data_IF_880669879610
#
_entry.id   IF_880669879610
#
_cell.length_a   1.000
_cell.length_b   1.000
_cell.length_c   1.000
_cell.angle_alpha   90.00
_cell.angle_beta   90.00
_cell.angle_gamma   90.00
#
_symmetry.space_group_name_H-M   'P 1'
#
loop_
_entity.id
_entity.type
_entity.pdbx_description
1 polymer ?
#
# COMPACT_ATOMS: atom_id res chain seq x y z
N UNK A 1 33.19 18.44 36.11
CA UNK A 1 31.51 17.48 35.86
C UNK A 1 30.68 18.60 35.66
N UNK A 2 30.56 19.89 36.46
CA UNK A 2 29.25 20.67 35.56
C UNK A 2 29.93 21.79 34.86
N UNK A 3 31.07 21.99 34.18
CA UNK A 3 31.31 22.92 32.89
C UNK A 3 30.52 21.50 31.13
N UNK A 4 30.81 20.41 31.52
CA UNK A 4 30.05 19.25 30.34
C UNK A 4 28.65 19.99 30.48
N UNK A 5 27.74 19.94 31.47
CA UNK A 5 26.33 20.01 31.90
C UNK A 5 25.86 21.49 31.35
N UNK A 6 26.75 22.76 31.48
CA UNK A 6 26.46 23.76 30.79
C UNK A 6 26.92 23.90 29.38
N UNK A 7 27.69 23.63 28.98
CA UNK A 7 27.93 23.80 27.34
C UNK A 7 26.84 22.48 26.59
N UNK A 8 26.31 21.41 26.99
CA UNK A 8 25.48 20.83 26.53
C UNK A 8 23.95 21.69 26.07
N UNK A 9 23.66 22.05 27.45
CA UNK A 9 22.70 22.82 27.52
C UNK A 9 22.49 24.09 26.46
N UNK A 10 23.98 25.37 26.52
CA UNK A 10 24.18 25.97 25.42
C UNK A 10 23.52 25.41 24.29
N UNK A 11 24.51 24.33 23.68
CA UNK A 11 24.50 23.57 22.64
C UNK A 11 22.99 23.36 22.05
N UNK A 12 21.98 23.13 22.75
CA UNK A 12 20.91 22.17 23.03
C UNK A 12 20.13 23.79 22.70
N UNK A 13 20.32 24.86 23.26
CA UNK A 13 19.36 26.03 23.51
C UNK A 13 19.51 27.17 21.67
N UNK A 14 20.88 26.18 21.15
CA UNK A 14 21.25 26.98 20.25
C UNK A 14 20.65 26.44 18.69
N UNK A 15 20.48 25.08 18.92
CA UNK A 15 19.81 24.09 18.12
C UNK A 15 18.77 24.53 18.16
N UNK A 16 17.10 24.71 19.17
CA UNK A 16 16.26 25.20 19.46
C UNK A 16 15.73 26.45 18.40
N UNK A 17 16.98 27.14 19.23
CA UNK A 17 17.09 28.67 18.17
C UNK A 17 16.81 28.57 16.83
N UNK A 18 17.71 27.90 16.24
CA UNK A 18 18.10 27.86 14.54
C UNK A 18 16.90 27.41 14.03
N UNK A 19 16.45 25.76 14.97
CA UNK A 19 15.13 25.20 14.03
C UNK A 19 13.83 26.31 14.32
N UNK A 20 14.10 27.00 15.46
CA UNK A 20 12.54 28.20 15.42
C UNK A 20 12.80 29.26 14.40
N UNK A 21 13.87 29.49 14.09
CA UNK A 21 14.53 30.43 12.84
C UNK A 21 14.19 29.70 11.64
N UNK A 22 14.80 28.57 11.48
CA UNK A 22 13.97 27.98 10.24
C UNK A 22 12.76 27.69 9.63
N UNK A 23 12.16 27.54 11.07
CA UNK A 23 10.71 27.22 10.55
C UNK A 23 9.83 28.44 10.21
N UNK A 24 10.53 29.64 10.97
CA UNK A 24 9.47 31.20 10.93
C UNK A 24 9.86 31.74 9.55
N UNK A 25 11.39 30.92 8.86
CA UNK A 25 11.68 31.47 7.78
C UNK A 25 10.89 30.84 6.89
N UNK A 26 10.59 29.19 6.59
CA UNK A 26 9.66 28.52 6.29
C UNK A 26 8.30 28.80 6.00
N UNK A 27 7.81 29.27 7.10
CA UNK A 27 6.23 29.54 7.33
C UNK A 27 6.49 30.86 6.59
N UNK A 28 7.15 32.51 6.26
CA UNK A 28 7.49 32.98 5.59
C UNK A 28 6.96 32.92 4.28
N UNK A 29 7.81 32.09 3.63
CA UNK A 29 8.06 31.17 1.87
C UNK A 29 7.29 30.91 1.72
N UNK A 30 6.14 29.92 2.52
CA UNK A 30 5.00 29.19 2.33
C UNK A 30 3.61 30.17 2.15
N UNK A 31 3.97 30.85 2.82
CA UNK A 31 3.08 32.71 3.05
C UNK A 31 2.80 33.56 1.95
N UNK A 32 4.19 33.45 1.39
CA UNK A 32 4.43 34.86 0.03
C UNK A 32 3.96 33.59 -1.08
N UNK A 33 4.21 32.21 -1.04
CA UNK A 33 3.90 31.20 -2.43
C UNK A 33 1.90 31.29 -2.63
N UNK A 34 1.58 31.27 -1.17
CA UNK A 34 0.18 30.77 -1.15
C UNK A 34 -0.47 32.44 -1.90
N UNK A 35 0.14 33.16 -1.46
CA UNK A 35 -0.48 34.66 -1.87
C UNK A 35 -0.23 35.08 -3.56
N UNK A 36 0.81 34.76 -3.74
CA UNK A 36 1.19 34.64 -5.31
C UNK A 36 0.20 33.72 -6.07
N UNK A 37 0.02 32.05 -5.89
CA UNK A 37 -0.73 31.11 -5.99
C UNK A 37 -2.21 32.20 -6.82
N UNK A 38 -2.62 32.61 -5.33
CA UNK A 38 -4.08 33.31 -5.34
C UNK A 38 -4.22 34.00 -6.27
N UNK A 39 -3.20 35.43 -6.48
CA UNK A 39 -3.04 36.36 -7.46
C UNK A 39 -3.37 35.48 -8.81
N UNK A 40 -2.03 34.66 -8.96
CA UNK A 40 -2.27 34.09 -10.29
C UNK A 40 -3.67 33.43 -11.08
N UNK A 41 -4.32 32.95 -10.08
CA UNK A 41 -5.96 32.02 -10.07
C UNK A 41 -6.66 33.54 -10.54
N UNK A 42 -6.54 34.45 -9.48
CA UNK A 42 -7.44 35.60 -9.65
C UNK A 42 -7.11 36.42 -11.40
N UNK A 43 -6.27 36.56 -11.68
CA UNK A 43 -5.32 36.76 -12.93
C UNK A 43 -6.06 36.05 -14.37
N UNK A 44 -5.83 34.40 -13.93
CA UNK A 44 -6.62 33.73 -15.03
C UNK A 44 -8.07 33.64 -14.93
N UNK A 45 -9.11 33.55 -13.80
CA UNK A 45 -10.33 34.01 -13.68
C UNK A 45 -10.57 35.29 -14.63
N UNK A 46 -9.59 36.69 -14.01
CA UNK A 46 -10.44 37.95 -15.02
C UNK A 46 -9.82 37.20 -16.55
N UNK A 47 -8.67 36.95 -16.78
CA UNK A 47 -8.50 36.86 -18.57
C UNK A 47 -10.15 36.10 -18.89
N UNK A 48 -10.32 34.99 -18.23
CA UNK A 48 -11.44 34.08 -18.68
C UNK A 48 -12.32 34.98 -19.11
N UNK A 49 -13.10 35.69 -17.74
CA UNK A 49 -13.89 36.34 -17.73
C UNK A 49 -14.17 37.60 -18.99
N UNK A 50 -12.82 38.37 -19.15
CA UNK A 50 -12.69 38.75 -20.21
C UNK A 50 -13.14 38.52 -21.67
N UNK A 51 -11.96 36.87 -21.69
CA UNK A 51 -12.11 36.50 -23.38
C UNK A 51 -13.83 35.71 -23.39
N UNK A 52 -14.77 35.62 -22.22
CA UNK A 52 -16.03 34.44 -22.44
C UNK A 52 -17.08 35.97 -22.81
N UNK A 53 -16.86 37.07 -22.86
CA UNK A 53 -17.89 38.22 -23.19
C UNK A 53 -17.74 38.33 -24.40
N UNK A 54 -17.14 38.21 -25.34
CA UNK A 54 -17.28 38.45 -26.66
C UNK A 54 -17.67 37.43 -27.98
N UNK A 55 -18.35 36.33 -27.72
CA UNK A 55 -18.88 35.83 -28.36
C UNK A 55 -20.69 35.44 -28.28
N UNK A 56 -21.41 36.43 -29.23
CA UNK A 56 -22.73 36.29 -29.11
C UNK A 56 -22.85 35.41 -30.65
N UNK A 57 -23.49 34.36 -30.55
CA UNK A 57 -24.98 33.78 -31.99
C UNK A 57 -24.41 33.68 -33.06
N UNK A 58 -24.59 33.02 -34.46
CA UNK A 58 -25.55 32.46 -34.78
C UNK A 58 -25.61 30.69 -35.54
N UNK A 59 -26.93 30.48 -35.46
CA UNK A 59 -26.99 29.22 -36.42
C UNK A 59 -27.59 29.97 -37.47
N UNK A 60 -27.88 29.28 -38.29
CA UNK A 60 -28.75 28.35 -39.42
C UNK A 60 -28.54 27.15 -40.00
N UNK A 61 -29.29 26.38 -40.09
CA UNK A 61 -30.23 25.30 -41.09
C UNK A 61 -29.36 24.01 -41.28
N UNK A 62 -29.81 22.88 -41.63
CA UNK A 62 -30.23 21.94 -42.94
C UNK A 62 -30.73 22.26 -43.69
N UNK A 63 -30.41 21.02 -44.82
CA UNK A 63 -31.39 19.93 -44.93
C UNK A 63 -30.53 18.59 -45.72
N UNK A 64 -31.08 18.13 -45.57
CA UNK A 64 -31.05 16.58 -45.70
C UNK A 64 -30.53 16.14 -47.58
N UNK A 65 -30.05 15.07 -47.69
CA UNK A 65 -30.57 14.23 -48.77
C UNK A 65 -29.65 13.07 -49.17
N UNK A 66 -30.42 12.01 -49.14
CA UNK A 66 -30.35 10.27 -49.32
C UNK A 66 -28.76 10.14 -50.34
N UNK A 67 -27.94 9.19 -50.18
CA UNK A 67 -27.44 8.59 -50.92
C UNK A 67 -26.33 7.16 -50.47
N UNK A 68 -26.82 6.04 -50.51
CA UNK A 68 -25.94 4.53 -50.47
C UNK A 68 -24.82 4.32 -50.18
N UNK A 69 -24.47 3.12 -49.72
CA UNK A 69 -23.35 2.07 -49.15
C UNK A 69 -22.46 1.78 -50.72
N UNK A 70 -21.32 1.99 -50.49
CA UNK A 70 -20.86 0.39 -50.00
C UNK A 70 -19.81 -0.10 -48.88
N UNK A 71 -20.14 -1.42 -48.15
CA UNK A 71 -19.49 -1.88 -47.62
C UNK A 71 -18.26 -2.13 -47.69
N UNK A 72 -17.15 -1.44 -47.04
CA UNK A 72 -15.45 -1.67 -47.06
C UNK A 72 -15.14 -2.59 -45.18
N UNK A 73 -14.98 -3.39 -45.32
CA UNK A 73 -14.11 -4.00 -44.23
C UNK A 73 -13.09 -2.26 -42.95
N UNK A 74 -13.72 -1.93 -42.09
CA UNK A 74 -13.21 -1.36 -40.96
C UNK A 74 -12.40 -2.04 -40.09
N UNK A 75 -11.43 -1.64 -40.85
CA UNK A 75 -9.84 -1.72 -39.89
C UNK A 75 -10.43 -1.15 -38.25
N UNK A 76 -10.32 -2.32 -37.04
CA UNK A 76 -10.40 -1.58 -35.78
C UNK A 76 -9.56 -0.31 -35.56
N UNK A 77 -10.36 1.32 -35.32
CA UNK A 77 -9.44 2.03 -35.55
C UNK A 77 -8.78 2.13 -33.42
N UNK A 78 -7.92 2.09 -33.87
CA UNK A 78 -7.35 2.81 -32.37
C UNK A 78 -7.83 3.74 -31.66
N UNK A 79 -8.17 3.88 -30.81
CA UNK A 79 -9.01 5.34 -29.99
C UNK A 79 -7.61 6.16 -30.03
N UNK A 80 -7.59 7.49 -30.17
CA UNK A 80 -6.43 8.40 -29.60
C UNK A 80 -6.29 8.14 -28.42
N UNK A 81 -4.98 7.44 -27.87
CA UNK A 81 -4.44 7.61 -26.83
C UNK A 81 -4.20 8.88 -26.33
N UNK A 82 -4.89 9.40 -25.00
CA UNK A 82 -4.56 10.60 -24.18
C UNK A 82 -3.46 10.88 -24.34
N UNK A 83 -2.44 12.05 -23.98
CA UNK A 83 -1.37 12.71 -23.97
C UNK A 83 -0.85 11.89 -22.90
N UNK A 84 -1.48 11.37 -21.87
CA UNK A 84 -1.31 10.73 -20.51
C UNK A 84 -1.74 9.63 -20.85
N UNK A 85 -1.32 8.38 -19.81
CA UNK A 85 -1.92 6.98 -18.99
C UNK A 85 -1.87 7.36 -17.49
N UNK A 86 -2.75 7.62 -16.41
CA UNK A 86 -2.71 7.37 -15.57
C UNK A 86 -3.49 5.72 -14.51
N UNK A 87 -2.33 5.47 -13.76
CA UNK A 87 -2.90 4.23 -13.05
C UNK A 87 -3.03 4.24 -11.83
N UNK A 88 -3.70 3.76 -10.63
CA UNK A 88 -3.88 3.59 -9.24
C UNK A 88 -3.95 2.01 -9.05
N UNK A 89 -2.80 2.37 -7.90
CA UNK A 89 -2.39 0.81 -7.40
C UNK A 89 -2.81 1.14 -5.62
N UNK A 90 -3.67 0.45 -5.70
CA UNK A 90 -3.90 0.78 -4.18
C UNK A 90 -2.59 -1.10 -3.30
N UNK A 91 -2.06 -0.26 -2.01
CA UNK A 91 -1.74 -1.39 -1.12
C UNK A 91 -3.00 -1.02 0.09
N UNK A 92 -2.63 -2.48 0.79
CA UNK A 92 -3.43 -3.02 2.02
C UNK A 92 -2.34 -3.35 2.46
N UNK A 93 -2.16 -3.49 3.89
CA UNK A 93 -1.14 -3.68 5.04
C UNK A 93 -0.93 -5.01 5.09
N UNK A 94 -0.75 -5.56 6.52
CA UNK A 94 -0.88 -6.88 6.77
C UNK A 94 -2.14 -7.86 7.07
N UNK A 95 -2.81 -8.62 6.65
CA UNK A 95 -3.84 -9.60 6.97
C UNK A 95 -3.07 -10.54 8.01
N UNK A 96 -3.40 -10.97 9.00
CA UNK A 96 -3.12 -11.67 10.26
C UNK A 96 -3.78 -12.38 10.62
N UNK A 97 -3.28 -13.79 10.19
CA UNK A 97 -4.04 -15.12 10.69
C UNK A 97 -4.54 -15.18 12.00
N UNK A 98 -5.74 -14.80 12.94
CA UNK A 98 -5.56 -15.38 14.37
C UNK A 98 -6.88 -16.40 14.72
N UNK A 99 -6.99 -16.84 15.56
CA UNK A 99 -8.31 -17.34 16.13
C UNK A 99 -9.96 -16.39 15.62
N UNK A 100 -9.79 -15.49 16.34
CA UNK A 100 -10.74 -14.36 15.76
C UNK A 100 -10.84 -14.05 14.66
N UNK A 101 -10.34 -13.98 13.54
CA UNK A 101 -10.21 -13.73 12.02
C UNK A 101 -10.71 -14.88 11.74
N UNK A 102 -10.31 -16.10 11.57
CA UNK A 102 -10.68 -17.25 11.38
C UNK A 102 -12.22 -17.15 11.57
N UNK A 103 -12.44 -17.13 13.29
CA UNK A 103 -14.24 -16.91 13.86
C UNK A 103 -14.91 -15.92 12.51
N UNK A 104 -14.23 -15.00 12.74
CA UNK A 104 -15.11 -14.15 11.66
C UNK A 104 -16.14 -14.44 10.26
N UNK A 105 -15.09 -15.77 9.57
CA UNK A 105 -15.45 -15.79 8.54
C UNK A 105 -16.21 -17.07 8.73
N UNK A 106 -16.56 -17.72 9.67
CA UNK A 106 -16.48 -18.99 10.44
C UNK A 106 -18.41 -18.85 9.97
N UNK A 107 -19.06 -20.11 9.21
CA UNK A 107 -20.35 -19.78 9.08
C UNK A 107 -20.65 -21.70 9.53
N UNK A 108 -22.41 -22.16 9.43
CA UNK A 108 -22.76 -23.21 9.66
C UNK A 108 -22.09 -24.39 8.75
N UNK A 109 -21.70 -23.87 7.84
CA UNK A 109 -21.12 -25.01 6.73
C UNK A 109 -19.51 -25.18 6.97
N UNK A 110 -18.89 -24.41 6.70
CA UNK A 110 -18.04 -23.71 6.58
C UNK A 110 -17.10 -22.65 6.54
N UNK A 111 -16.76 -21.69 5.75
CA UNK A 111 -16.17 -20.53 6.07
C UNK A 111 -16.83 -19.38 4.76
N UNK A 112 -16.87 -18.50 4.99
CA UNK A 112 -17.25 -17.03 4.01
C UNK A 112 -17.22 -15.76 4.64
N UNK A 113 -16.06 -15.03 4.12
CA UNK A 113 -15.41 -13.65 4.36
C UNK A 113 -15.68 -12.81 3.55
N UNK A 114 -16.57 -13.00 2.78
CA UNK A 114 -17.33 -12.41 1.84
C UNK A 114 -17.59 -10.60 2.56
N UNK A 115 -18.53 -10.73 3.52
CA UNK A 115 -18.81 -9.67 4.54
C UNK A 115 -17.93 -8.88 5.44
N UNK A 116 -16.25 -9.52 5.20
CA UNK A 116 -15.60 -8.86 6.28
C UNK A 116 -14.96 -7.97 5.49
N UNK A 117 -14.59 -7.83 4.23
CA UNK A 117 -14.04 -7.11 3.05
C UNK A 117 -15.43 -6.03 2.43
N UNK A 118 -16.35 -6.58 2.44
CA UNK A 118 -17.34 -5.13 1.87
C UNK A 118 -17.59 -4.20 1.48
N UNK A 119 -17.13 -3.78 3.26
CA UNK A 119 -16.86 -2.24 2.97
C UNK A 119 -15.59 -1.99 2.12
N UNK A 120 -14.25 -2.46 2.43
CA UNK A 120 -13.19 -1.60 1.63
C UNK A 120 -13.27 -2.23 -0.08
N UNK A 121 -13.57 -3.33 -0.53
CA UNK A 121 -13.80 -3.93 -1.61
C UNK A 121 -13.98 -2.75 -2.79
N UNK A 122 -14.64 -1.77 -2.47
CA UNK A 122 -14.76 -0.62 -3.72
C UNK A 122 -13.33 -0.28 -3.86
N UNK A 123 -12.40 0.30 -2.82
CA UNK A 123 -11.49 0.90 -2.83
C UNK A 123 -10.28 0.13 -3.30
N UNK A 124 -10.30 -1.44 -3.52
CA UNK A 124 -9.53 -2.46 -3.87
C UNK A 124 -9.54 -2.26 -5.26
N UNK A 125 -11.22 -2.96 -5.66
CA UNK A 125 -11.68 -3.00 -6.84
C UNK A 125 -11.47 -1.99 -7.87
N UNK A 126 -11.44 -0.77 -7.58
CA UNK A 126 -11.27 0.35 -8.21
C UNK A 126 -9.85 0.86 -8.38
N UNK A 127 -8.64 -0.16 -8.07
CA UNK A 127 -7.33 0.58 -8.24
C UNK A 127 -6.77 -0.81 -9.56
N UNK A 128 -6.64 -0.59 -10.84
CA UNK A 128 -5.83 -1.02 -11.60
C UNK A 128 -4.86 -1.96 -11.00
N UNK A 129 -4.33 -2.14 -10.20
CA UNK A 129 -3.61 -3.61 -9.53
C UNK A 129 -3.64 -2.74 -7.57
N UNK A 130 -4.23 -4.11 -7.00
CA UNK A 130 -4.62 -4.17 -5.77
C UNK A 130 -3.15 -5.02 -4.97
N UNK A 131 -2.53 -5.10 -3.88
CA UNK A 131 -1.65 -5.90 -3.25
C UNK A 131 -2.08 -5.67 -1.54
N UNK A 132 -1.80 -7.07 -0.92
CA UNK A 132 -1.88 -7.21 0.47
C UNK A 132 -1.04 -8.00 1.07
N UNK A 133 -0.30 -7.77 2.39
CA UNK A 133 0.45 -8.87 2.68
C UNK A 133 -0.20 -9.71 3.73
N UNK A 134 -0.13 -10.96 3.35
CA UNK A 134 -0.69 -12.16 4.11
C UNK A 134 0.11 -13.13 4.98
N UNK A 135 -0.19 -12.70 5.96
CA UNK A 135 0.52 -13.54 7.13
C UNK A 135 -0.04 -14.77 7.53
N UNK A 136 0.05 -15.66 6.78
CA UNK A 136 -0.40 -17.09 7.26
C UNK A 136 -0.15 -17.67 5.97
N UNK A 137 -0.27 -18.95 6.28
CA UNK A 137 -0.85 -19.91 5.40
C UNK A 137 -1.93 -20.96 4.78
N UNK A 138 -1.68 -21.70 3.83
CA UNK A 138 -2.89 -22.42 3.23
C UNK A 138 -2.93 -24.18 3.44
N UNK A 139 -2.22 -24.38 4.97
CA UNK A 139 -1.87 -25.36 4.93
C UNK A 139 -3.30 -26.59 5.19
N UNK A 140 -4.46 -26.37 5.44
CA UNK A 140 -5.21 -26.84 6.01
C UNK A 140 -5.94 -26.89 7.52
N UNK A 141 -6.72 -27.61 8.51
CA UNK A 141 -6.73 -27.51 10.04
C UNK A 141 -5.59 -28.07 10.87
N UNK A 142 -5.34 -28.11 12.11
CA UNK A 142 -6.14 -26.72 12.47
C UNK A 142 -5.77 -25.29 11.47
N UNK A 143 -6.90 -24.18 11.84
CA UNK A 143 -6.99 -23.40 11.31
C UNK A 143 -6.38 -22.09 12.80
N UNK A 144 -5.92 -20.79 12.53
CA UNK A 144 -6.12 -19.89 13.50
C UNK A 144 -4.09 -19.42 14.24
N UNK A 145 -4.28 -19.01 15.20
CA UNK A 145 -2.94 -18.73 15.71
C UNK A 145 -1.84 -19.30 15.52
N UNK A 146 -2.53 -20.35 16.36
CA UNK A 146 -1.03 -21.60 16.37
C UNK A 146 -0.56 -22.12 15.43
N UNK A 147 -1.42 -22.18 14.10
CA UNK A 147 -0.86 -22.37 12.89
C UNK A 147 -0.64 -21.57 11.78
N UNK A 148 -1.19 -20.82 12.52
CA UNK A 148 -0.88 -19.40 11.34
C UNK A 148 -1.68 -20.06 9.92
N UNK A 149 -2.76 -20.91 9.66
CA UNK A 149 -3.06 -21.62 8.62
C UNK A 149 -4.66 -20.94 8.41
N UNK A 150 -5.16 -20.39 7.53
CA UNK A 150 -6.32 -19.99 6.96
C UNK A 150 -7.06 -20.77 6.42
N UNK A 151 -8.50 -20.90 5.97
CA UNK A 151 -9.33 -21.77 4.69
C UNK A 151 -8.65 -20.97 3.48
N UNK A 152 -9.49 -22.18 2.66
CA UNK A 152 -9.08 -21.16 1.24
C UNK A 152 -10.06 -19.90 0.58
N UNK A 153 -11.41 -20.06 1.95
CA UNK A 153 -12.39 -19.07 1.52
C UNK A 153 -11.77 -17.45 1.75
N UNK A 154 -10.62 -17.60 2.70
CA UNK A 154 -10.42 -16.28 2.62
C UNK A 154 -9.64 -16.09 1.49
N UNK A 155 -8.32 -16.48 0.55
CA UNK A 155 -8.20 -15.85 -0.54
C UNK A 155 -8.86 -15.89 -1.28
N UNK A 156 -10.25 -16.41 -1.55
CA UNK A 156 -11.96 -16.03 -2.32
C UNK A 156 -12.74 -15.03 -1.98
N UNK A 157 -12.70 -15.04 -0.71
CA UNK A 157 -12.88 -13.14 -0.12
C UNK A 157 -11.93 -12.35 -0.79
N UNK A 158 -10.88 -12.41 -0.52
CA UNK A 158 -9.64 -11.46 -0.84
C UNK A 158 -9.86 -11.12 -2.49
N UNK A 159 -9.67 -11.72 -3.38
CA UNK A 159 -9.76 -11.69 -4.87
C UNK A 159 -11.18 -11.27 -4.85
N UNK A 160 -12.49 -12.04 -4.29
CA UNK A 160 -13.53 -10.84 -4.75
C UNK A 160 -13.88 -9.42 -4.36
N UNK A 161 -12.68 -9.38 -3.54
CA UNK A 161 -12.49 -7.74 -2.66
C UNK A 161 -12.00 -7.04 -3.90
N UNK A 162 -11.16 -7.23 -4.95
CA UNK A 162 -10.20 -6.77 -6.20
C UNK A 162 -9.09 -6.98 -5.57
N UNK A 163 -8.32 -7.59 -4.46
CA UNK A 163 -6.94 -8.14 -4.77
C UNK A 163 -6.31 -8.64 -5.50
N UNK A 164 -5.43 -8.70 -6.23
CA UNK A 164 -4.92 -9.11 -7.48
C UNK A 164 -3.53 -9.39 -7.28
N UNK A 165 -2.75 -9.29 -6.11
CA UNK A 165 -1.42 -9.34 -5.70
C UNK A 165 -1.33 -9.59 -4.57
N UNK A 166 -0.53 -10.84 -3.60
CA UNK A 166 -0.19 -11.27 -2.15
C UNK A 166 1.12 -11.42 -2.08
N UNK A 167 1.64 -10.70 -1.17
CA UNK A 167 3.05 -10.28 -0.55
C UNK A 167 3.44 -11.44 0.45
N UNK A 168 4.06 -12.44 0.13
CA UNK A 168 4.23 -13.70 0.97
C UNK A 168 5.43 -13.61 1.17
N UNK A 169 6.53 -12.47 1.22
CA UNK A 169 7.72 -12.21 1.58
C UNK A 169 7.77 -11.99 3.15
N UNK A 170 7.54 -12.69 4.04
CA UNK A 170 6.91 -12.23 5.55
C UNK A 170 6.68 -12.92 6.76
N UNK A 171 6.68 -12.59 7.81
CA UNK A 171 7.09 -13.48 9.31
C UNK A 171 6.46 -15.03 9.07
N UNK A 172 5.18 -15.02 8.55
CA UNK A 172 5.19 -16.52 8.34
C UNK A 172 4.84 -17.59 7.20
N UNK A 173 5.85 -16.93 6.04
CA UNK A 173 5.67 -17.44 4.89
C UNK A 173 6.18 -19.34 5.27
N UNK A 174 7.08 -19.50 5.86
CA UNK A 174 7.31 -20.68 6.17
C UNK A 174 6.84 -21.41 7.63
N UNK A 175 5.49 -20.39 7.98
CA UNK A 175 5.34 -20.98 9.18
C UNK A 175 5.15 -22.64 9.30
N UNK A 176 4.32 -23.11 8.24
CA UNK A 176 4.25 -24.60 8.28
C UNK A 176 5.14 -25.49 7.48
N UNK A 177 6.33 -24.65 6.99
CA UNK A 177 7.65 -25.64 6.20
C UNK A 177 7.36 -24.98 4.87
N UNK A 178 8.16 -25.15 3.93
CA UNK A 178 8.18 -25.73 2.59
C UNK A 178 6.65 -25.79 1.95
N UNK A 179 6.08 -26.82 2.22
CA UNK A 179 4.89 -27.94 2.09
C UNK A 179 3.77 -26.35 2.20
N UNK A 180 3.61 -26.07 3.86
CA UNK A 180 3.01 -24.87 3.84
C UNK A 180 2.93 -23.80 2.83
N UNK A 181 4.46 -23.11 2.38
CA UNK A 181 4.58 -22.12 1.69
C UNK A 181 3.94 -22.47 0.22
N UNK A 182 4.68 -23.97 -0.48
CA UNK A 182 3.92 -24.08 -1.98
C UNK A 182 1.96 -24.47 -1.92
N UNK A 183 1.67 -25.11 -0.70
CA UNK A 183 0.19 -24.98 -0.68
C UNK A 183 -0.49 -23.32 -0.93
N UNK A 184 0.37 -22.64 0.30
CA UNK A 184 -0.25 -21.38 0.01
C UNK A 184 -0.14 -20.79 -0.84
N UNK A 185 0.74 -20.88 -1.85
CA UNK A 185 1.20 -20.55 -3.61
C UNK A 185 0.49 -20.90 -4.31
N UNK A 186 -0.15 -21.90 -4.61
CA UNK A 186 -1.15 -23.00 -5.06
C UNK A 186 -2.38 -22.15 -4.94
N UNK A 187 -2.47 -21.89 -3.15
CA UNK A 187 -4.02 -21.96 -2.84
C UNK A 187 -4.30 -20.12 -3.55
N UNK A 188 -3.10 -19.30 -3.75
CA UNK A 188 -3.53 -17.85 -3.75
C UNK A 188 -3.45 -18.16 -5.35
N UNK A 189 -3.42 -18.42 -6.20
CA UNK A 189 -3.03 -18.88 -7.63
C UNK A 189 -4.76 -19.05 -8.28
N UNK A 190 -5.09 -20.24 -7.35
CA UNK A 190 -6.43 -21.05 -7.33
C UNK A 190 -7.58 -20.00 -6.78
N UNK A 191 -7.79 -19.08 -6.57
CA UNK A 191 -8.19 -17.51 -6.08
C UNK A 191 -8.30 -16.71 -7.41
N UNK A 192 -6.99 -17.08 -8.58
CA UNK A 192 -7.35 -16.00 -9.45
C UNK A 192 -6.24 -14.94 -9.15
N UNK A 193 -5.05 -14.59 -8.00
CA UNK A 193 -4.67 -13.96 -7.44
C UNK A 193 -2.86 -14.47 -7.94
N UNK A 194 -1.67 -13.43 -7.96
CA UNK A 194 -0.67 -14.06 -7.90
C UNK A 194 0.10 -13.62 -6.62
N UNK A 195 0.93 -14.23 -6.45
CA UNK A 195 2.03 -14.04 -5.40
C UNK A 195 3.46 -13.37 -5.68
N UNK A 196 4.01 -12.34 -4.53
CA UNK A 196 5.06 -11.70 -5.21
C UNK A 196 6.47 -11.84 -3.40
N UNK A 197 7.76 -12.16 -3.50
CA UNK A 197 8.47 -12.48 -2.59
C UNK A 197 8.73 -13.70 -1.96
N UNK A 198 8.15 -14.63 -2.95
CA UNK A 198 8.37 -16.51 -1.99
C UNK A 198 8.17 -17.23 -3.71
N UNK A 199 8.80 -18.06 -3.47
CA UNK A 199 8.47 -19.32 -4.18
C UNK A 199 8.35 -20.47 -3.60
N UNK A 200 7.68 -21.47 -4.65
CA UNK A 200 7.78 -23.15 -3.79
C UNK A 200 8.97 -24.02 -3.95
N UNK A 201 9.96 -23.18 -5.04
CA UNK A 201 11.48 -23.98 -4.84
C UNK A 201 12.41 -23.14 -5.64
N UNK A 202 13.56 -23.49 -5.58
CA UNK A 202 14.48 -22.50 -5.95
C UNK A 202 14.71 -22.55 -7.85
N UNK A 203 13.72 -23.20 -8.33
CA UNK A 203 13.56 -23.57 -10.08
C UNK A 203 12.73 -21.83 -9.96
N UNK A 204 11.53 -21.93 -9.66
CA UNK A 204 10.59 -20.80 -9.51
C UNK A 204 11.57 -19.62 -9.52
N UNK A 205 12.10 -19.54 -8.40
CA UNK A 205 12.92 -18.47 -7.64
C UNK A 205 14.28 -17.82 -8.89
N UNK A 206 14.77 -19.01 -10.12
CA UNK A 206 15.80 -18.62 -10.53
C UNK A 206 14.62 -18.06 -12.15
N UNK A 207 13.81 -18.69 -12.26
CA UNK A 207 12.96 -18.48 -13.52
C UNK A 207 12.51 -16.74 -13.23
N UNK A 208 12.16 -16.92 -12.10
CA UNK A 208 11.12 -15.34 -11.81
C UNK A 208 12.82 -13.78 -11.32
N UNK A 209 13.91 -14.63 -11.06
CA UNK A 209 15.22 -13.99 -10.46
C UNK A 209 14.61 -13.21 -9.18
N UNK A 210 13.48 -13.72 -8.78
CA UNK A 210 13.24 -12.84 -7.39
C UNK A 210 12.14 -11.98 -7.33
N UNK A 211 11.98 -11.57 -8.82
CA UNK A 211 10.92 -10.21 -8.40
C UNK A 211 9.52 -10.55 -9.87
N UNK A 212 8.42 -9.43 -9.92
CA UNK A 212 7.40 -9.84 -10.77
C UNK A 212 7.64 -8.59 -11.84
N UNK A 213 7.00 -8.66 -12.90
CA UNK A 213 6.60 -7.96 -13.91
C UNK A 213 5.44 -7.73 -14.16
N UNK A 214 4.29 -6.92 -14.01
CA UNK A 214 3.00 -6.68 -13.95
C UNK A 214 3.05 -5.54 -14.86
N UNK A 215 2.03 -6.36 -15.88
CA UNK A 215 1.65 -4.75 -17.36
C UNK A 215 0.05 -4.29 -16.66
N UNK A 216 -0.28 -3.32 -16.67
CA UNK A 216 -1.09 -2.24 -16.12
C UNK A 216 -1.31 -1.25 -17.37
N UNK A 217 -2.43 -1.61 -17.90
CA UNK A 217 -2.98 -0.63 -18.91
C UNK A 217 -1.37 -0.20 -19.86
N UNK A 218 -0.75 -1.39 -19.89
CA UNK A 218 0.62 -0.98 -20.82
C UNK A 218 1.77 -0.38 -20.01
N UNK A 219 1.32 -0.10 -18.98
CA UNK A 219 2.93 0.23 -18.19
C UNK A 219 3.46 -1.44 -17.70
N UNK A 220 4.79 -1.31 -17.71
CA UNK A 220 5.48 -2.19 -17.35
C UNK A 220 5.72 -2.20 -15.61
N UNK A 221 4.72 -2.46 -14.53
CA UNK A 221 5.62 -2.27 -12.87
C UNK A 221 6.22 -3.59 -12.65
N UNK A 222 7.38 -2.97 -11.86
CA UNK A 222 8.44 -3.95 -11.48
C UNK A 222 8.42 -3.98 -10.23
N UNK A 223 7.60 -5.09 -8.72
CA UNK A 223 7.44 -5.17 -8.12
C UNK A 223 8.71 -6.52 -7.49
N UNK A 224 9.46 -5.86 -6.31
CA UNK A 224 10.01 -6.52 -5.64
C UNK A 224 9.55 -6.82 -4.28
N UNK A 225 10.04 -8.07 -3.82
CA UNK A 225 9.05 -8.17 -1.78
C UNK A 225 10.19 -8.83 -1.27
N UNK A 226 10.78 -8.63 0.16
CA UNK A 226 11.53 -8.86 1.29
C UNK A 226 10.72 -8.86 2.29
N UNK A 227 11.74 -9.57 3.48
CA UNK A 227 11.28 -9.89 4.55
C UNK A 227 12.59 -9.83 5.19
N UNK A 228 12.05 -9.02 6.80
CA UNK A 228 13.47 -8.96 7.70
C UNK A 228 13.68 -10.50 7.94
N UNK A 229 12.97 -11.69 8.19
CA UNK A 229 13.11 -12.69 8.49
C UNK A 229 11.56 -13.44 8.48
N UNK A 230 11.37 -14.42 9.15
CA UNK A 230 10.87 -15.87 9.20
C UNK A 230 10.44 -16.05 11.05
N UNK A 231 10.25 -15.05 11.77
CA UNK A 231 10.25 -15.63 13.13
C UNK A 231 11.37 -16.95 13.65
N UNK A 232 12.62 -16.19 13.43
CA UNK A 232 13.91 -17.00 13.68
C UNK A 232 13.70 -18.77 13.07
N UNK A 233 12.41 -18.98 12.10
CA UNK A 233 12.94 -20.05 11.32
C UNK A 233 13.71 -19.90 10.01
N UNK A 234 14.44 -20.83 10.24
CA UNK A 234 15.49 -21.04 8.83
C UNK A 234 14.92 -21.64 7.62
N UNK A 235 15.09 -21.51 6.43
CA UNK A 235 15.06 -21.97 5.06
C UNK A 235 15.60 -23.26 5.00
N UNK A 236 14.93 -24.33 5.22
CA UNK A 236 15.83 -25.60 4.53
C UNK A 236 16.78 -25.56 3.67
N UNK A 237 17.41 -26.70 3.35
CA UNK A 237 18.90 -27.00 2.40
C UNK A 237 17.68 -27.27 1.16
N UNK A 238 18.43 -26.39 0.42
CA UNK A 238 17.58 -26.99 -0.89
C UNK A 238 16.53 -25.79 -1.38
N UNK A 239 15.94 -25.17 -0.48
CA UNK A 239 15.16 -24.08 -0.48
C UNK A 239 15.61 -22.35 0.01
N UNK A 240 16.91 -22.22 -0.26
CA UNK A 240 17.72 -21.18 0.33
C UNK A 240 16.88 -19.80 -0.53
N UNK A 241 16.46 -19.78 -1.68
CA UNK A 241 15.95 -18.61 -2.02
C UNK A 241 14.40 -18.77 -2.39
N UNK A 242 13.61 -19.58 -1.34
CA UNK A 242 12.02 -19.50 -1.12
C UNK A 242 12.03 -18.62 -1.00
N UNK A 243 12.74 -17.32 -0.89
CA UNK A 243 11.89 -16.00 0.11
C UNK A 243 13.10 -15.90 -0.09
N UNK A 244 12.50 -14.20 -0.61
CA UNK A 244 13.48 -13.17 -0.40
C UNK A 244 13.52 -12.48 0.63
N UNK A 245 14.55 -11.99 1.03
CA UNK A 245 15.34 -11.76 2.75
C UNK A 245 16.11 -10.66 2.73
N UNK A 246 15.65 -9.65 3.48
CA UNK A 246 16.22 -8.32 3.74
C UNK A 246 18.18 -8.83 4.69
N UNK A 247 18.03 -9.54 5.44
CA UNK A 247 19.02 -9.97 6.01
C UNK A 247 19.32 -11.22 6.00
N UNK A 248 20.87 -11.96 5.81
CA UNK A 248 21.74 -12.65 5.76
C UNK A 248 21.71 -13.68 7.03
N UNK A 249 21.51 -13.07 8.28
CA UNK A 249 21.60 -13.95 9.33
C UNK A 249 20.05 -13.60 10.21
N UNK A 250 19.20 -13.47 9.38
CA UNK A 250 17.82 -13.74 9.04
C UNK A 250 16.72 -14.65 9.81
N UNK A 251 17.49 -15.73 10.51
CA UNK A 251 17.19 -16.15 11.61
C UNK A 251 17.66 -16.43 12.94
N UNK A 252 18.30 -15.18 13.14
CA UNK A 252 19.42 -15.09 14.55
C UNK A 252 19.63 -13.48 14.75
N UNK A 253 19.58 -12.89 14.78
CA UNK A 253 20.19 -11.16 14.89
C UNK A 253 19.99 -10.41 14.45
N UNK A 254 19.05 -10.04 12.91
CA UNK A 254 19.21 -9.05 12.38
C UNK A 254 19.86 -7.46 11.53
N UNK A 255 21.15 -8.15 11.59
CA UNK A 255 22.19 -7.02 12.05
C UNK A 255 22.78 -7.00 10.53
N UNK A 256 22.95 -8.13 9.67
CA UNK A 256 24.09 -7.79 8.48
C UNK A 256 22.66 -8.11 7.24
N UNK A 257 22.64 -6.94 6.53
CA UNK A 257 21.65 -6.16 5.47
C UNK A 257 22.28 -7.35 4.24
N UNK A 258 21.18 -8.14 3.98
CA UNK A 258 21.78 -8.70 2.53
C UNK A 258 21.63 -8.17 1.70
N UNK A 259 22.89 -7.04 1.10
CA UNK A 259 23.11 -5.88 0.35
C UNK A 259 23.57 -6.07 -1.15
N UNK A 260 24.25 -7.47 -1.11
CA UNK A 260 24.91 -8.06 -2.22
C UNK A 260 23.41 -8.88 -2.98
N UNK A 261 22.68 -9.51 -2.37
CA UNK A 261 21.58 -10.59 -2.97
C UNK A 261 20.36 -8.92 -3.33
N UNK A 262 19.70 -8.26 -2.60
CA UNK A 262 19.18 -7.53 -3.39
C UNK A 262 19.37 -6.38 -4.04
N UNK A 263 20.83 -6.10 -4.30
CA UNK A 263 21.44 -4.96 -5.31
C UNK A 263 21.42 -6.14 -6.95
N UNK A 264 21.52 -7.18 -6.40
CA UNK A 264 21.52 -7.90 -7.81
C UNK A 264 19.97 -8.20 -8.34
N UNK A 265 18.94 -8.33 -7.46
CA UNK A 265 17.91 -8.53 -7.61
C UNK A 265 17.44 -7.55 -8.09
N UNK A 266 17.62 -6.16 -7.81
CA UNK A 266 17.27 -4.97 -8.00
C UNK A 266 18.07 -4.50 -9.70
N UNK A 267 19.39 -5.03 -9.87
CA UNK A 267 19.88 -4.97 -11.28
C UNK A 267 19.32 -5.99 -12.28
N UNK A 268 18.58 -7.39 -11.69
CA UNK A 268 17.76 -8.00 -12.52
C UNK A 268 16.77 -6.91 -13.06
N UNK A 269 15.96 -6.64 -12.15
CA UNK A 269 15.03 -5.60 -12.50
C UNK A 269 14.83 -4.53 -13.33
N UNK A 270 16.12 -3.65 -13.37
CA UNK A 270 16.84 -2.91 -14.00
C UNK A 270 17.10 -2.93 -15.55
N UNK A 271 17.59 -4.43 -15.81
CA UNK A 271 17.98 -4.61 -16.84
C UNK A 271 16.55 -5.09 -17.91
N UNK A 272 15.60 -5.21 -17.49
CA UNK A 272 13.71 -5.75 -17.67
C UNK A 272 13.30 -3.97 -18.36
N UNK A 273 14.21 -2.93 -17.84
CA UNK A 273 13.45 -2.04 -18.35
C UNK A 273 12.05 -1.85 -17.58
N UNK A 274 12.03 -1.63 -16.96
CA UNK A 274 10.27 -1.42 -16.32
C UNK A 274 10.62 0.10 -16.83
N UNK A 275 8.84 0.68 -16.43
CA UNK A 275 8.67 1.86 -16.28
C UNK A 275 8.10 2.27 -15.44
N UNK A 276 8.17 1.33 -14.09
CA UNK A 276 8.20 1.84 -12.79
C UNK A 276 8.46 0.88 -11.22
N UNK A 277 9.24 0.78 -10.40
CA UNK A 277 9.79 -0.39 -9.46
C UNK A 277 8.91 0.17 -8.23
N UNK A 278 7.84 -0.61 -7.62
CA UNK A 278 7.74 -1.14 -5.86
C UNK A 278 8.18 -2.05 -5.18
N UNK A 279 9.15 -1.88 -4.54
CA UNK A 279 9.49 -2.45 -3.28
C UNK A 279 8.41 -2.62 -2.09
N UNK A 280 7.99 -3.93 -1.99
CA UNK A 280 7.18 -4.24 -0.65
C UNK A 280 8.26 -4.95 0.43
N UNK A 281 8.16 -3.89 1.70
CA UNK A 281 8.88 -4.29 2.55
C UNK A 281 8.31 -4.96 4.04
N UNK A 282 8.48 -6.01 4.53
CA UNK A 282 8.30 -6.88 5.45
C UNK A 282 9.51 -6.20 6.82
N UNK A 283 9.11 -5.39 7.44
CA UNK A 283 10.82 -4.74 8.14
C UNK A 283 10.26 -4.35 9.14
N UNK A 284 11.27 -3.55 9.78
CA UNK A 284 11.29 -2.89 11.11
C UNK A 284 10.68 -3.74 12.43
N UNK A 285 10.52 -3.47 13.45
CA UNK A 285 9.92 -4.19 14.50
C UNK A 285 8.35 -3.86 14.69
N UNK A 286 8.02 -5.40 15.36
CA UNK A 286 6.39 -5.30 15.70
C UNK A 286 6.19 -3.97 16.59
N UNK A 287 4.68 -3.54 16.51
CA UNK A 287 3.96 -2.67 17.76
C UNK A 287 5.12 -1.48 17.96
N UNK A 288 6.01 -0.88 17.28
CA UNK A 288 7.06 0.05 17.29
C UNK A 288 6.35 1.35 16.31
N UNK A 289 6.33 2.38 16.81
CA UNK A 289 5.61 3.83 15.94
C UNK A 289 6.85 4.15 15.11
N UNK A 290 8.23 4.58 15.94
CA UNK A 290 9.37 4.88 15.29
C UNK A 290 10.12 3.91 14.43
N UNK A 291 10.38 4.45 13.59
CA UNK A 291 11.47 4.02 12.25
C UNK A 291 13.09 3.74 12.83
N UNK A 292 13.05 2.60 12.33
CA UNK A 292 14.76 2.12 13.20
C UNK A 292 15.90 2.94 12.06
N UNK A 293 16.88 3.23 12.34
CA UNK A 293 17.61 3.63 11.29
C UNK A 293 18.49 2.35 10.15
N UNK A 294 17.92 1.65 10.82
CA UNK A 294 18.25 0.23 9.73
C UNK A 294 17.39 0.07 8.27
N UNK A 295 15.97 0.63 8.82
CA UNK A 295 14.67 0.67 7.98
C UNK A 295 15.32 2.17 6.78
N UNK A 296 15.63 3.05 7.86
CA UNK A 296 16.77 4.37 6.73
C UNK A 296 17.67 3.48 5.62
N UNK A 297 18.57 2.94 6.13
CA UNK A 297 19.68 2.36 5.61
C UNK A 297 19.07 1.26 4.40
N UNK A 298 18.01 0.84 4.60
CA UNK A 298 17.27 -0.14 3.79
C UNK A 298 17.04 0.65 2.60
N UNK A 299 15.95 1.51 3.31
CA UNK A 299 15.43 2.24 1.90
C UNK A 299 16.66 3.54 1.19
N UNK A 300 17.44 3.61 1.69
CA UNK A 300 18.36 4.60 1.20
C UNK A 300 19.50 3.24 0.17
N UNK A 301 19.44 1.94 0.26
CA UNK A 301 20.01 1.16 -0.37
C UNK A 301 18.78 0.97 -1.70
N UNK A 302 17.39 0.89 -1.44
CA UNK A 302 16.68 0.63 -2.22
C UNK A 302 16.52 1.71 -3.35
N UNK A 303 16.32 2.95 -2.44
CA UNK A 303 15.99 4.23 -3.75
C UNK A 303 17.41 4.11 -4.50
N UNK A 304 18.74 4.14 -3.97
CA UNK A 304 19.83 4.39 -4.86
C UNK A 304 20.14 3.12 -5.77
N UNK A 305 19.07 1.90 -6.22
CA UNK A 305 19.04 1.13 -6.74
C UNK A 305 18.22 0.94 -7.66
N UNK A 306 17.20 2.63 -8.15
CA UNK A 306 16.13 2.46 -8.79
C UNK A 306 14.56 1.99 -8.59
N UNK A 307 14.42 2.09 -7.06
CA UNK A 307 13.02 1.64 -6.74
C UNK A 307 12.38 3.01 -6.76
N UNK A 308 11.45 3.23 -6.79
CA UNK A 308 10.08 4.42 -7.20
C UNK A 308 9.77 4.72 -5.95
N UNK A 309 9.04 3.62 -5.54
CA UNK A 309 7.88 3.09 -3.96
C UNK A 309 8.71 1.79 -3.28
N UNK A 310 8.61 2.54 -1.93
CA UNK A 310 9.00 1.38 -1.19
C UNK A 310 6.98 1.45 -0.13
N UNK A 311 6.51 0.29 -0.33
CA UNK A 311 5.74 0.21 0.74
C UNK A 311 5.85 -0.68 1.97
N UNK A 312 5.96 -0.81 3.38
CA UNK A 312 6.10 -1.42 4.34
C UNK A 312 5.18 -1.77 5.20
N UNK A 313 5.38 -3.22 5.72
CA UNK A 313 4.72 -3.78 6.42
C UNK A 313 5.26 -4.51 7.22
N UNK A 314 4.58 -5.26 8.71
CA UNK A 314 5.20 -6.01 9.91
C UNK A 314 5.25 -5.07 11.03
N UNK A 315 5.26 -3.96 11.33
CA UNK A 315 5.23 -2.72 12.54
C UNK A 315 3.66 -3.13 12.77
N UNK A 316 2.63 -3.41 12.15
CA UNK A 316 1.35 -3.62 12.52
C UNK A 316 0.90 -2.41 12.96
N UNK A 317 1.56 -1.54 12.83
CA UNK A 317 1.18 0.32 12.90
C UNK A 317 1.30 0.89 11.86
N UNK A 318 0.41 1.72 11.76
CA UNK A 318 0.78 3.26 10.48
C UNK A 318 1.77 3.35 11.14
N UNK A 319 2.90 3.76 10.25
CA UNK A 319 4.13 4.53 10.23
C UNK A 319 4.31 5.81 9.14
N UNK A 320 5.29 6.65 9.35
CA UNK A 320 5.03 7.60 8.57
C UNK A 320 5.07 7.67 6.94
N UNK A 321 4.65 8.58 6.14
CA UNK A 321 4.87 8.22 4.51
C UNK A 321 5.91 9.76 4.38
N UNK A 322 6.90 9.19 3.11
CA UNK A 322 7.73 10.52 2.66
C UNK A 322 7.59 10.44 1.59
N UNK A 323 7.50 11.67 0.95
CA UNK A 323 7.63 11.96 -0.24
C UNK A 323 8.25 13.20 -1.35
N UNK A 324 9.19 12.83 -1.87
CA UNK A 324 10.36 13.36 -2.55
C UNK A 324 9.67 13.80 -3.97
N UNK A 325 8.85 14.59 -4.37
CA UNK A 325 8.58 15.48 -5.50
C UNK A 325 9.19 15.63 -6.27
N UNK A 326 10.56 16.25 -6.04
CA UNK A 326 11.67 16.10 -7.04
C UNK A 326 12.36 14.95 -7.63
N UNK A 327 12.42 13.82 -6.59
CA UNK A 327 12.93 12.67 -7.33
C UNK A 327 11.47 11.74 -7.59
N UNK A 328 10.49 12.15 -7.79
CA UNK A 328 9.55 11.34 -7.53
C UNK A 328 9.22 10.12 -6.95
N UNK A 329 10.06 9.43 -5.66
CA UNK A 329 10.48 8.65 -4.91
C UNK A 329 9.57 8.78 -3.70
N UNK A 330 8.44 7.58 -3.22
CA UNK A 330 7.74 7.32 -2.20
C UNK A 330 7.99 6.32 -1.38
N UNK A 331 7.85 6.77 0.07
CA UNK A 331 8.19 5.79 0.77
C UNK A 331 6.91 5.74 1.97
N UNK A 332 6.14 4.65 2.17
CA UNK A 332 5.38 4.26 3.28
C UNK A 332 5.84 2.86 4.10
N UNK A 333 6.40 3.94 5.37
CA UNK A 333 6.89 2.83 6.54
C UNK A 333 6.25 2.11 6.58
N UNK A 334 4.85 1.51 6.84
CA UNK A 334 4.06 1.11 7.14
C UNK A 334 2.51 1.02 7.30
N UNK A 335 1.74 0.49 6.89
CA UNK A 335 0.91 0.89 6.22
C UNK A 335 -0.33 0.02 7.43
N UNK A 336 0.26 -0.43 8.57
CA UNK A 336 -0.67 -1.02 9.81
C UNK A 336 -1.67 -2.47 9.44
N UNK A 337 -2.45 -2.85 9.99
CA UNK A 337 -3.09 -4.22 9.86
C UNK A 337 -4.18 -3.87 8.91
N UNK A 338 -4.25 -4.55 7.66
CA UNK A 338 -5.35 -4.64 6.86
C UNK A 338 -6.16 -5.52 7.34
N UNK A 339 -5.70 -6.42 7.95
CA UNK A 339 -7.23 -6.99 8.54
C UNK A 339 -6.72 -8.27 9.92
N UNK A 340 -6.62 -8.04 11.21
CA UNK A 340 -6.39 -8.33 12.18
C UNK A 340 -7.62 -8.59 13.48
N UNK A 341 -7.07 -9.60 14.39
CA UNK A 341 -8.08 -9.29 15.59
C UNK A 341 -8.20 -7.54 16.66
N UNK A 342 -6.91 -6.79 16.32
CA UNK A 342 -7.10 -5.38 16.93
C UNK A 342 -6.59 -5.75 18.70
N UNK A 343 -6.02 -6.39 19.09
CA UNK A 343 -5.57 -6.74 20.41
C UNK A 343 -4.84 -5.63 21.03
N UNK A 344 -4.12 -5.25 19.89
CA UNK A 344 -2.59 -4.92 20.45
C UNK A 344 -3.01 -3.23 20.14
N UNK A 345 -3.16 -2.35 20.78
CA UNK A 345 -2.74 -1.18 20.89
C UNK A 345 -2.74 -0.36 19.79
N UNK A 346 -3.16 0.28 18.85
CA UNK A 346 -3.34 0.70 17.51
C UNK A 346 -3.09 0.26 16.58
N UNK A 347 -3.19 -1.29 16.47
CA UNK A 347 -3.57 -2.14 15.28
C UNK A 347 -4.69 -2.39 15.01
N UNK A 348 -5.61 -1.67 15.38
CA UNK A 348 -7.33 -2.11 15.03
C UNK A 348 -7.28 -1.08 13.98
N UNK A 349 -6.48 -0.35 13.52
CA UNK A 349 -6.66 0.74 12.30
C UNK A 349 -5.59 0.86 11.75
N UNK A 350 -5.99 1.48 10.51
CA UNK A 350 -4.39 1.17 9.78
C UNK A 350 -5.12 2.12 8.13
N UNK A 351 -4.54 1.91 6.95
CA UNK A 351 -4.62 2.87 5.71
C UNK A 351 -4.54 1.84 4.71
N UNK A 352 -5.39 1.94 3.68
CA UNK A 352 -5.11 1.32 2.01
C UNK A 352 -3.90 2.71 1.29
N UNK A 353 -3.27 2.69 1.21
CA UNK A 353 -2.52 3.29 0.09
C UNK A 353 -2.62 3.62 -1.30
N UNK A 354 -3.33 4.76 -1.80
CA UNK A 354 -3.35 4.18 -3.22
C UNK A 354 -2.22 5.48 -3.90
N UNK A 355 -1.94 4.67 -4.88
CA UNK A 355 -0.34 5.60 -5.50
C UNK A 355 -0.59 5.75 -7.16
N UNK A 356 -1.33 7.04 -7.01
CA UNK A 356 -1.21 7.74 -8.46
C UNK A 356 -0.20 7.36 -9.74
N UNK A 357 0.27 6.86 -10.50
CA UNK A 357 1.35 7.13 -11.44
C UNK A 357 0.84 6.91 -13.04
N UNK A 358 1.51 8.12 -13.70
CA UNK A 358 1.08 9.22 -14.72
C UNK A 358 1.83 8.74 -15.64
N UNK A 359 2.26 8.29 -16.62
CA UNK A 359 3.08 7.73 -18.32
C UNK A 359 2.77 9.14 -18.82
N UNK A 360 3.42 10.18 -19.52
CA UNK A 360 3.06 10.81 -20.54
C UNK A 360 3.45 9.67 -21.74
N UNK A 361 2.61 10.33 -22.91
CA UNK A 361 2.52 8.97 -23.61
C UNK A 361 3.57 9.18 -24.97
N UNK A 362 3.86 10.54 -24.97
CA UNK A 362 4.86 11.53 -25.49
C UNK A 362 6.25 11.27 -25.54
N UNK A 363 6.54 11.32 -24.20
CA UNK A 363 8.17 11.13 -24.07
C UNK A 363 8.61 9.88 -23.70
N UNK A 364 7.44 9.02 -23.25
CA UNK A 364 7.24 8.01 -22.50
C UNK A 364 7.96 7.64 -21.17
N UNK A 365 8.15 8.92 -20.41
CA UNK A 365 8.61 9.01 -19.28
C UNK A 365 6.70 8.71 -18.22
N UNK A 366 7.79 7.90 -16.97
CA UNK A 366 7.12 7.18 -16.07
C UNK A 366 6.92 8.28 -14.80
N UNK A 367 5.97 8.09 -14.07
CA UNK A 367 6.40 8.78 -12.29
C UNK A 367 5.26 8.71 -11.82
N UNK A 368 5.52 8.84 -10.15
CA UNK A 368 4.65 9.19 -9.12
C UNK A 368 3.79 10.51 -9.34
N UNK A 369 2.70 10.77 -9.86
CA UNK A 369 2.32 11.97 -9.64
C UNK A 369 1.72 12.59 -8.57
N UNK A 370 1.08 11.46 -7.63
CA UNK A 370 0.15 11.32 -6.58
C UNK A 370 -0.35 10.23 -5.41
N UNK A 371 -0.18 10.54 -4.24
CA UNK A 371 -0.86 9.51 -3.46
C UNK A 371 -1.91 9.88 -2.37
N UNK A 372 -3.12 8.98 -2.18
CA UNK A 372 -4.03 9.36 -1.14
C UNK A 372 -3.86 8.27 -0.39
N UNK A 373 -4.55 7.94 0.66
CA UNK A 373 -4.85 6.94 1.48
C UNK A 373 -6.28 6.62 1.82
N UNK A 374 -7.22 5.54 2.12
CA UNK A 374 -8.44 5.28 3.04
C UNK A 374 -7.67 4.82 4.46
N UNK A 375 -7.96 5.60 5.63
CA UNK A 375 -8.35 4.95 6.98
C UNK A 375 -9.42 3.84 6.84
N UNK A 376 -8.79 2.84 7.70
CA UNK A 376 -9.76 2.09 8.03
C UNK A 376 -9.95 1.56 9.12
N UNK A 377 -10.97 0.64 9.97
CA UNK A 377 -10.96 0.18 11.42
C UNK A 377 -11.56 -1.33 10.99
N UNK A 378 -11.11 -2.09 12.03
CA UNK A 378 -11.21 -3.33 12.29
C UNK A 378 -12.32 -2.94 13.63
N UNK A 379 -13.74 -3.07 13.27
CA UNK A 379 -14.47 -3.40 13.98
C UNK A 379 -14.79 -4.66 14.76
N UNK A 380 -14.87 -4.85 16.02
CA UNK A 380 -15.15 -5.74 16.89
C UNK A 380 -16.29 -6.23 17.26
N UNK A 381 -16.88 -7.45 17.17
CA UNK A 381 -18.62 -8.04 17.81
C UNK A 381 -19.23 -6.94 19.13
N UNK A 382 -18.15 -6.90 19.94
CA UNK A 382 -18.62 -6.08 21.27
C UNK A 382 -19.17 -4.65 20.81
N UNK A 383 -18.63 -4.47 19.67
CA UNK A 383 -18.74 -2.32 19.01
C UNK A 383 -19.42 -2.69 17.88
N UNK A 384 -19.70 -3.42 17.33
CA UNK A 384 -20.97 -3.62 16.17
C UNK A 384 -22.18 -4.28 16.56
N UNK A 385 -22.39 -5.23 17.98
CA UNK A 385 -23.33 -5.68 18.73
C UNK A 385 -23.68 -6.83 18.11
N UNK A 386 -23.32 -7.94 16.79
CA UNK A 386 -23.62 -9.34 16.57
C UNK A 386 -22.64 -9.66 15.46
N UNK A 387 -22.10 -8.99 14.97
CA UNK A 387 -20.87 -9.75 13.95
C UNK A 387 -19.71 -9.91 14.45
N UNK A 388 -18.77 -10.94 13.68
CA UNK A 388 -17.46 -11.50 13.50
C UNK A 388 -16.77 -9.68 13.21
N UNK A 389 -15.40 -9.73 13.32
CA UNK A 389 -14.69 -9.17 12.93
C UNK A 389 -15.22 -8.26 11.29
N UNK A 390 -14.87 -7.07 11.40
CA UNK A 390 -15.10 -6.50 9.81
C UNK A 390 -14.36 -5.39 9.59
N UNK A 391 -14.00 -5.32 8.17
CA UNK A 391 -12.76 -3.66 7.87
C UNK A 391 -13.83 -2.99 7.30
N UNK A 392 -13.98 -1.49 7.89
CA UNK A 392 -14.79 -0.22 8.04
C UNK A 392 -13.75 0.91 7.20
N UNK A 393 -14.21 1.80 6.34
CA UNK A 393 -13.91 2.50 5.73
C UNK A 393 -14.30 3.82 6.69
N UNK A 394 -13.12 4.33 7.53
CA UNK A 394 -13.71 5.21 8.65
C UNK A 394 -14.54 5.88 8.88
N UNK A 395 -14.31 6.84 7.69
CA UNK A 395 -15.17 8.38 7.23
C UNK A 395 -16.51 7.93 6.84
N UNK A 396 -16.58 6.52 6.49
CA UNK A 396 -18.01 6.46 5.36
C UNK A 396 -18.43 5.84 6.58
N UNK A 397 -17.74 4.90 7.23
CA UNK A 397 -18.82 4.50 8.51
C UNK A 397 -19.48 5.56 9.57
N UNK A 398 -18.23 6.26 9.83
CA UNK A 398 -18.69 7.47 10.85
C UNK A 398 -19.95 8.24 10.10
N UNK A 399 -19.80 8.88 8.94
CA UNK A 399 -20.89 9.79 8.20
C UNK A 399 -22.63 8.46 7.72
N UNK A 400 -22.07 7.15 8.07
CA UNK A 400 -23.37 6.42 8.04
C UNK A 400 -24.05 6.35 9.26
N UNK A 401 -23.16 6.25 10.54
CA UNK A 401 -23.54 6.11 11.77
C UNK A 401 -24.17 7.53 11.94
N UNK A 402 -23.92 8.31 11.94
CA UNK A 402 -24.72 9.85 12.06
C UNK A 402 -25.67 10.06 11.37
N UNK A 403 -25.67 9.62 9.83
CA UNK A 403 -27.09 9.60 9.33
C UNK A 403 -28.40 8.51 9.48
N UNK A 404 -27.94 7.65 10.20
CA UNK A 404 -28.60 6.63 11.56
C UNK A 404 -28.97 5.10 10.26
N UNK A 405 -28.17 5.68 9.41
CA UNK A 405 -27.94 4.01 8.51
C UNK A 405 -27.30 2.79 9.27
N UNK A 406 -26.27 2.83 10.24
CA UNK A 406 -25.60 2.31 10.77
C UNK A 406 -25.65 2.11 12.13
N UNK A 407 -27.22 1.86 12.69
CA UNK A 407 -27.86 1.24 14.18
C UNK A 407 -26.74 0.30 15.15
N UNK A 408 -26.43 -0.14 14.31
CA UNK A 408 -25.42 -1.47 15.10
C UNK A 408 -24.05 -1.35 15.54
N UNK A 409 -23.61 0.04 14.84
CA UNK A 409 -22.16 0.47 15.88
C UNK A 409 -22.13 1.45 17.19
N UNK A 410 -22.21 0.98 18.06
CA UNK A 410 -21.72 1.49 19.25
C UNK A 410 -21.17 3.08 18.89
N UNK A 411 -21.99 4.03 20.38
CA UNK A 411 -21.56 5.16 20.26
C UNK A 411 -19.85 5.05 20.73
N UNK A 412 -19.69 4.21 21.46
CA UNK A 412 -17.74 3.95 21.86
C UNK A 412 -16.82 3.65 20.74
N UNK A 413 -17.68 2.54 19.82
CA UNK A 413 -17.19 2.30 18.15
C UNK A 413 -17.00 3.68 17.58
N UNK A 414 -17.91 4.51 17.30
CA UNK A 414 -17.85 5.67 16.47
C UNK A 414 -17.12 6.78 16.91
N UNK A 415 -16.62 6.71 18.55
CA UNK A 415 -15.68 7.36 19.21
C UNK A 415 -13.96 7.14 18.78
N UNK A 416 -14.15 5.61 19.09
CA UNK A 416 -12.42 4.84 18.68
C UNK A 416 -12.25 4.99 17.37
N UNK A 417 -13.39 4.95 16.56
CA UNK A 417 -13.16 5.37 14.87
C UNK A 417 -12.67 7.05 14.80
N UNK A 418 -13.31 7.86 15.45
CA UNK A 418 -12.88 9.03 15.69
C UNK A 418 -11.08 9.30 16.06
N UNK A 419 -10.92 8.36 17.22
CA UNK A 419 -9.66 8.76 17.44
C UNK A 419 -8.60 8.08 16.56
N UNK A 420 -9.21 6.67 15.78
CA UNK A 420 -8.24 6.21 15.05
C UNK A 420 -7.84 6.63 13.51
N UNK A 421 -9.17 7.31 12.73
CA UNK A 421 -8.85 8.64 12.44
C UNK A 421 -7.55 9.36 12.34
N UNK A 422 -7.91 9.99 13.45
CA UNK A 422 -6.82 11.78 13.66
C UNK A 422 -5.50 10.84 14.08
N UNK A 423 -5.30 9.68 14.93
CA UNK A 423 -3.82 8.82 15.07
C UNK A 423 -3.74 8.40 13.53
N UNK A 424 -4.27 7.52 12.59
CA UNK A 424 -3.74 7.22 11.17
C UNK A 424 -3.22 8.29 10.51
N UNK A 425 -3.84 9.63 10.62
CA UNK A 425 -3.22 11.20 9.64
C UNK A 425 -2.37 11.44 10.64
N UNK A 426 -2.16 11.80 12.06
CA UNK A 426 -0.89 12.02 12.48
C UNK A 426 0.20 11.48 12.13
N UNK A 427 0.11 9.88 12.14
CA UNK A 427 1.36 9.10 12.16
C UNK A 427 1.61 8.93 10.34
N UNK A 428 0.79 8.75 9.49
CA UNK A 428 1.27 8.89 7.91
C UNK A 428 2.05 9.65 7.93
N UNK A 429 1.29 11.05 8.58
CA UNK A 429 1.53 12.31 8.15
C UNK A 429 3.19 12.99 9.16
N UNK A 430 3.40 12.09 9.64
CA UNK A 430 4.57 11.88 10.81
C UNK A 430 4.47 13.41 11.86
N UNK A 431 3.48 13.61 12.58
CA UNK A 431 2.97 14.46 13.15
C UNK A 431 2.85 13.75 14.97
N UNK A 432 2.79 12.12 14.32
CA UNK A 432 2.95 11.11 15.84
C UNK A 432 3.94 11.20 16.56
#
# INVERSE_FOLDING_TARGET
>A
MASDKDERKERQQRREAARKKRERERRLLITRLVIAGVALVLCGILIWYVSAGGRRAAQPDTPASTGTEPSTKATAATEPQGETTVIHIAAAGDLNVTDKVIAAGKTTGGYDFTQVFQDVAPVLSNADLAVVNFEGNLFGEPYGTDSASAPQELMEALASAGVDLVQMANSCAIRNGILGLSATLDGIRAAGMESVGAWATNSEFRESKGYTIREVQGLRIAIVAFTKGMNNLGLPSGSENCVNLLYDDYATTYNDVASEKITRILRDVAQEQPDFTIALLHWGSEYKEDISSTQEDIQDLMLAQGVDVIIGTHPHLVQKITWDQEQGTLVAYSLGDFFGDGEKAGSNYSIILDLEITRDNVTGQTRLTGYSYTPIYTIKPEESGDTGLRVLRIEQAMAAYEAGFLDRVTQAAYENMAYALTRADDRASGRG
#
